data_IF_792546893624
#
_entry.id   IF_792546893624
#
_cell.length_a   1.000
_cell.length_b   1.000
_cell.length_c   1.000
_cell.angle_alpha   90.00
_cell.angle_beta   90.00
_cell.angle_gamma   90.00
#
_symmetry.space_group_name_H-M   'P 1'
#
loop_
_entity.id
_entity.type
_entity.pdbx_description
1 polymer ?
#
# COMPACT_ATOMS: atom_id res chain seq x y z
N UNK A 1 5.77 27.89 11.55
CA UNK A 1 6.14 28.81 9.96
C UNK A 1 5.56 27.76 9.14
N UNK A 2 4.60 28.33 8.48
CA UNK A 2 4.12 27.27 7.34
C UNK A 2 5.04 26.44 6.56
N UNK A 3 4.72 25.31 7.19
CA UNK A 3 5.78 24.12 6.25
C UNK A 3 4.99 23.61 5.05
N UNK A 4 6.16 23.56 3.93
CA UNK A 4 5.63 23.08 2.55
C UNK A 4 6.27 21.32 2.72
N UNK A 5 5.25 20.16 2.26
CA UNK A 5 6.28 18.68 2.43
C UNK A 5 5.38 18.68 0.50
N UNK A 6 6.94 18.20 0.26
CA UNK A 6 6.70 17.92 -1.17
C UNK A 6 6.24 16.29 -1.16
N UNK A 7 5.73 15.84 -1.91
CA UNK A 7 5.13 14.42 -2.10
C UNK A 7 5.47 14.01 -3.75
N UNK A 8 6.22 13.02 -3.61
CA UNK A 8 6.35 12.68 -4.71
C UNK A 8 5.55 11.00 -5.46
N UNK A 9 4.93 11.10 -6.38
CA UNK A 9 5.10 9.40 -7.10
C UNK A 9 5.81 9.44 -8.20
N UNK A 10 6.02 8.24 -8.68
CA UNK A 10 6.84 7.88 -10.06
C UNK A 10 6.30 8.57 -11.65
N UNK A 11 4.95 9.77 -11.42
CA UNK A 11 4.51 10.09 -12.30
C UNK A 11 4.57 11.37 -12.13
N UNK A 12 4.81 12.70 -10.78
CA UNK A 12 4.55 13.71 -10.63
C UNK A 12 5.11 13.75 -9.25
N UNK A 13 5.08 15.45 -8.77
CA UNK A 13 5.67 15.57 -7.85
C UNK A 13 4.18 16.87 -7.32
N UNK A 14 3.79 16.61 -5.79
CA UNK A 14 2.63 17.58 -5.21
C UNK A 14 3.26 18.13 -3.74
N UNK A 15 3.24 19.69 -4.07
CA UNK A 15 3.22 20.26 -2.67
C UNK A 15 2.23 20.30 -2.09
N UNK A 16 2.42 19.99 -0.54
CA UNK A 16 1.17 20.20 0.01
C UNK A 16 1.45 20.91 1.54
N UNK A 17 0.49 21.68 2.00
CA UNK A 17 0.19 22.69 2.76
C UNK A 17 0.07 22.07 4.08
N UNK A 18 1.58 21.96 4.96
CA UNK A 18 0.86 21.60 6.37
C UNK A 18 0.31 23.02 7.24
N UNK A 19 -0.69 22.60 7.13
CA UNK A 19 -1.29 24.30 8.07
C UNK A 19 -1.35 23.45 9.64
N UNK A 20 -1.14 21.92 10.32
CA UNK A 20 -1.45 21.62 11.48
C UNK A 20 -0.78 21.89 12.07
N UNK A 21 1.05 22.01 11.17
CA UNK A 21 2.48 21.78 11.90
C UNK A 21 2.71 20.67 12.36
N UNK A 22 2.51 19.54 11.30
CA UNK A 22 2.77 17.84 11.91
C UNK A 22 4.24 17.52 11.79
N UNK A 23 4.25 17.14 13.01
CA UNK A 23 5.94 16.52 12.88
C UNK A 23 6.09 15.52 12.28
N UNK A 24 6.51 15.70 10.82
CA UNK A 24 6.75 15.06 9.83
C UNK A 24 8.33 15.59 9.25
N UNK A 25 8.90 14.32 9.48
CA UNK A 25 10.39 14.02 9.11
C UNK A 25 11.20 13.55 8.15
N UNK A 26 12.24 14.08 7.51
CA UNK A 26 12.46 13.67 6.29
C UNK A 26 13.24 12.31 6.45
N UNK A 27 13.20 11.95 5.80
CA UNK A 27 13.79 10.17 5.27
C UNK A 27 12.64 8.99 6.09
N UNK A 28 11.60 9.38 6.58
CA UNK A 28 10.37 8.64 7.09
C UNK A 28 9.59 8.41 6.03
N UNK A 29 8.70 7.45 6.17
CA UNK A 29 7.36 7.31 5.06
C UNK A 29 6.05 7.39 5.70
N UNK A 30 5.43 8.17 5.62
CA UNK A 30 4.20 8.56 6.14
C UNK A 30 3.02 8.03 5.30
N UNK A 31 1.77 7.80 6.03
CA UNK A 31 0.55 7.74 5.27
C UNK A 31 -0.04 9.35 5.80
N UNK A 32 -0.47 9.75 4.48
CA UNK A 32 -1.07 11.02 4.77
C UNK A 32 -2.68 11.29 4.26
N UNK A 33 -3.53 12.03 4.69
CA UNK A 33 -4.47 12.43 4.39
C UNK A 33 -4.98 13.65 4.19
N UNK A 34 -5.21 14.14 2.80
CA UNK A 34 -5.05 15.17 2.18
C UNK A 34 -6.51 15.51 2.20
N UNK A 35 -6.88 16.77 2.15
CA UNK A 35 -7.73 17.49 2.24
C UNK A 35 -7.89 18.62 0.75
N UNK A 36 -8.60 18.28 -0.02
CA UNK A 36 -9.07 18.97 -1.44
C UNK A 36 -9.73 20.22 -1.42
N UNK A 37 -9.64 21.28 -1.58
CA UNK A 37 -10.40 22.46 -1.76
C UNK A 37 -10.04 22.84 -3.62
N UNK A 38 -11.01 23.31 -4.04
CA UNK A 38 -11.13 24.22 -5.25
C UNK A 38 -11.59 25.21 -4.63
N UNK A 39 -10.93 26.52 -5.14
CA UNK A 39 -12.03 28.11 -5.07
C UNK A 39 -12.76 28.67 -6.64
N UNK A 40 -13.19 29.30 -5.84
CA UNK A 40 -14.01 30.07 -7.14
C UNK A 40 -13.33 30.48 -8.08
N UNK A 41 -12.02 30.66 -8.39
CA UNK A 41 -11.29 30.68 -9.68
C UNK A 41 -10.65 29.59 -10.49
N UNK A 42 -11.15 28.25 -9.47
CA UNK A 42 -10.73 27.24 -10.10
C UNK A 42 -9.13 26.49 -9.90
N UNK A 43 -8.64 27.45 -8.76
CA UNK A 43 -7.27 27.08 -8.39
C UNK A 43 -7.61 25.99 -7.41
N UNK A 44 -6.72 24.82 -7.09
CA UNK A 44 -6.91 23.45 -6.35
C UNK A 44 -5.71 23.52 -5.55
N UNK A 45 -6.60 23.46 -4.04
CA UNK A 45 -5.32 23.59 -3.11
C UNK A 45 -5.70 22.28 -2.19
N UNK A 46 -4.31 22.14 -1.90
CA UNK A 46 -4.05 20.69 -1.22
C UNK A 46 -3.59 21.01 0.51
N UNK A 47 -4.20 20.49 1.46
CA UNK A 47 -3.94 20.81 2.88
C UNK A 47 -3.44 19.65 3.32
N UNK A 48 -2.58 19.40 4.07
CA UNK A 48 -2.60 17.89 4.88
C UNK A 48 -3.30 17.87 6.40
N UNK A 49 -4.08 17.12 6.69
CA UNK A 49 -4.77 16.83 7.19
C UNK A 49 -4.61 16.14 8.87
N UNK A 50 -4.29 15.41 8.58
CA UNK A 50 -2.94 14.19 9.24
C UNK A 50 -2.21 13.33 8.80
N UNK A 51 -1.31 13.11 9.09
CA UNK A 51 0.30 12.17 8.78
C UNK A 51 0.86 10.89 9.72
N UNK A 52 0.40 10.04 9.58
CA UNK A 52 0.77 8.43 10.62
C UNK A 52 2.18 8.32 10.04
N UNK A 53 3.32 8.69 10.67
CA UNK A 53 4.14 7.69 10.53
C UNK A 53 4.29 6.02 10.12
N UNK A 54 4.52 5.90 9.36
CA UNK A 54 4.53 4.58 8.66
C UNK A 54 6.21 3.95 9.20
N UNK A 55 6.10 2.05 9.30
CA UNK A 55 7.82 1.36 9.17
C UNK A 55 7.53 1.48 7.50
N UNK A 56 8.67 1.64 6.90
CA UNK A 56 8.76 0.82 5.44
C UNK A 56 8.38 -0.26 5.30
N UNK A 57 8.28 -1.36 6.25
CA UNK A 57 7.70 -2.32 6.17
C UNK A 57 6.22 -2.49 5.39
N UNK A 58 5.30 -1.85 6.58
CA UNK A 58 3.84 -1.59 6.41
C UNK A 58 3.66 -0.85 4.91
N UNK A 59 4.77 -0.13 4.56
CA UNK A 59 4.09 0.61 2.83
C UNK A 59 4.73 -0.42 1.78
N UNK A 60 5.16 -1.69 2.36
CA UNK A 60 5.65 -2.69 1.36
C UNK A 60 3.89 -3.46 1.23
N UNK A 61 3.96 -4.02 -0.64
CA UNK A 61 3.01 -4.43 -1.14
C UNK A 61 3.42 -5.80 -1.38
N UNK A 62 2.68 -6.68 -1.33
CA UNK A 62 2.92 -8.47 -1.64
C UNK A 62 2.13 -8.50 -2.56
N UNK A 63 2.74 -8.83 -3.81
CA UNK A 63 2.68 -9.41 -5.34
C UNK A 63 2.41 -10.64 -5.53
N UNK A 64 1.78 -11.67 -5.88
CA UNK A 64 1.60 -12.73 -5.95
C UNK A 64 1.00 -13.37 -7.43
N UNK A 65 1.95 -13.72 -8.45
CA UNK A 65 2.00 -14.39 -9.19
C UNK A 65 1.06 -15.78 -9.82
N UNK A 66 -0.05 -15.43 -9.95
CA UNK A 66 -1.06 -16.94 -10.51
C UNK A 66 -1.25 -16.92 -11.53
N UNK A 67 -1.46 -18.50 -12.17
CA UNK A 67 -1.87 -18.81 -13.36
C UNK A 67 -3.14 -18.14 -13.92
N UNK A 68 -4.34 -18.76 -12.49
CA UNK A 68 -5.62 -18.56 -12.63
C UNK A 68 -5.78 -17.85 -11.26
N UNK A 69 -6.66 -17.44 -11.32
CA UNK A 69 -7.66 -16.80 -9.97
C UNK A 69 -9.44 -17.93 -10.02
N UNK A 70 -8.92 -18.93 -8.65
CA UNK A 70 -10.40 -19.29 -8.71
C UNK A 70 -10.67 -19.16 -7.24
N UNK A 71 -11.86 -20.21 -6.81
CA UNK A 71 -12.58 -19.89 -5.77
C UNK A 71 -11.29 -20.37 -4.25
N UNK A 72 -10.66 -21.74 -5.05
CA UNK A 72 -9.82 -22.41 -4.22
C UNK A 72 -8.45 -21.25 -3.37
N UNK A 73 -7.90 -20.68 -4.27
CA UNK A 73 -7.13 -19.39 -4.11
C UNK A 73 -7.61 -18.24 -3.43
N UNK A 74 -8.85 -18.07 -3.95
CA UNK A 74 -9.33 -17.09 -2.76
C UNK A 74 -9.68 -17.52 -2.00
N UNK A 75 -9.86 -18.49 -0.86
CA UNK A 75 -10.20 -19.55 0.01
C UNK A 75 -9.28 -19.42 0.59
N UNK A 76 -7.73 -19.62 0.21
CA UNK A 76 -6.57 -20.06 0.75
C UNK A 76 -5.86 -18.53 1.41
N UNK A 77 -6.48 -17.63 0.45
CA UNK A 77 -5.57 -15.98 0.75
C UNK A 77 -6.53 -15.53 1.51
N UNK A 78 -8.01 -15.87 1.91
CA UNK A 78 -8.85 -15.52 2.88
C UNK A 78 -8.19 -16.39 3.94
N UNK A 79 -8.04 -17.59 3.99
CA UNK A 79 -7.43 -18.42 5.38
C UNK A 79 -6.15 -17.97 5.57
N UNK A 80 -5.12 -17.48 5.15
CA UNK A 80 -3.84 -16.66 5.26
C UNK A 80 -4.37 -15.06 5.82
N UNK A 81 -4.96 -14.40 5.32
CA UNK A 81 -5.69 -12.80 5.80
C UNK A 81 -6.24 -13.22 7.28
N UNK A 82 -7.03 -14.25 7.58
CA UNK A 82 -7.35 -14.43 8.93
C UNK A 82 -5.85 -14.85 10.01
N UNK A 83 -5.52 -15.71 9.69
CA UNK A 83 -4.00 -16.14 10.43
C UNK A 83 -2.91 -15.05 10.46
N UNK A 84 -2.76 -14.36 10.23
CA UNK A 84 -1.56 -13.45 9.41
C UNK A 84 -2.14 -11.95 9.14
N UNK A 85 -3.19 -11.59 9.03
CA UNK A 85 -3.83 -10.67 9.08
C UNK A 85 -2.65 -9.69 9.58
N UNK A 86 -2.81 -7.65 8.48
CA UNK A 86 -1.91 -7.03 8.93
C UNK A 86 -2.11 -5.73 8.19
N UNK A 87 -1.29 -4.60 8.09
CA UNK A 87 -1.69 -3.72 6.92
C UNK A 87 -1.05 -3.24 5.41
N UNK A 88 -0.06 -4.47 5.39
CA UNK A 88 0.21 -4.63 3.75
C UNK A 88 -0.74 -5.27 2.96
N UNK A 89 -0.30 -4.48 1.76
CA UNK A 89 -1.91 -4.44 0.41
C UNK A 89 -1.10 -5.62 -0.20
N UNK A 90 -1.94 -6.49 -0.63
CA UNK A 90 -1.80 -7.76 -1.35
C UNK A 90 -2.25 -7.20 -3.05
N UNK A 91 -1.35 -7.61 -4.27
CA UNK A 91 -1.63 -7.38 -5.03
C UNK A 91 -1.54 -8.89 -6.38
N UNK A 92 -2.93 -9.65 -7.02
CA UNK A 92 -2.45 -10.36 -7.94
C UNK A 92 -1.91 -10.18 -9.35
N UNK A 93 -1.26 -10.84 -9.52
CA UNK A 93 -1.30 -10.99 -11.18
C UNK A 93 -1.36 -12.26 -11.75
N UNK A 94 -2.75 -12.37 -12.89
CA UNK A 94 -3.35 -13.27 -13.04
C UNK A 94 -2.80 -13.31 -14.86
N UNK A 95 -1.92 -14.64 -14.76
CA UNK A 95 -1.27 -14.97 -15.61
C UNK A 95 -2.36 -15.09 -17.49
N UNK A 96 -3.32 -15.92 -17.17
CA UNK A 96 -4.63 -16.47 -18.07
C UNK A 96 -5.04 -14.98 -18.97
N UNK A 97 -5.42 -14.23 -18.18
CA UNK A 97 -6.05 -13.07 -18.93
C UNK A 97 -5.14 -11.74 -19.07
N UNK A 98 -3.86 -12.26 -18.08
CA UNK A 98 -3.08 -11.08 -18.43
C UNK A 98 -3.78 -9.53 -17.34
N UNK A 99 -4.24 -9.58 -15.82
CA UNK A 99 -5.16 -9.19 -14.84
C UNK A 99 -4.48 -8.80 -13.70
N UNK A 100 -4.30 -7.52 -13.15
CA UNK A 100 -3.84 -7.17 -11.68
C UNK A 100 -5.37 -7.33 -11.27
N UNK A 101 -5.46 -7.40 -9.69
CA UNK A 101 -6.47 -7.63 -9.05
C UNK A 101 -5.80 -7.26 -7.74
N UNK A 102 -6.42 -6.29 -6.81
CA UNK A 102 -5.90 -5.57 -5.91
C UNK A 102 -7.18 -6.77 -4.82
N UNK A 103 -6.23 -6.95 -3.79
CA UNK A 103 -6.97 -8.21 -2.64
C UNK A 103 -7.45 -6.67 -1.71
N UNK A 104 -9.27 -7.10 -1.27
CA UNK A 104 -9.19 -6.38 -0.09
C UNK A 104 -8.58 -6.98 1.47
N UNK A 105 -7.85 -8.09 1.70
CA UNK A 105 -7.78 -9.09 2.54
C UNK A 105 -6.13 -7.81 2.50
N UNK A 106 -5.03 -7.80 4.12
CA UNK A 106 -4.10 -7.50 4.34
C UNK A 106 -3.80 -8.33 5.07
N UNK A 107 -1.85 -7.95 4.87
CA UNK A 107 -1.20 -9.57 5.57
C UNK A 107 -0.14 -8.80 6.06
N UNK A 108 0.68 -9.44 7.12
CA UNK A 108 1.69 -8.61 8.31
C UNK A 108 2.80 -9.53 7.54
N UNK A 109 3.52 -8.22 6.60
CA UNK A 109 4.95 -9.01 5.69
C UNK A 109 6.18 -8.82 6.55
N UNK A 110 6.06 -8.58 8.19
CA UNK A 110 7.24 -9.27 9.32
C UNK A 110 6.81 -10.34 9.46
N UNK A 111 5.81 -10.99 9.35
CA UNK A 111 5.50 -12.76 9.71
C UNK A 111 6.65 -13.73 9.51
N UNK A 112 7.34 -13.93 9.42
CA UNK A 112 8.22 -15.24 8.65
C UNK A 112 7.08 -16.52 8.30
N UNK A 113 6.16 -16.42 9.30
CA UNK A 113 5.81 -17.91 8.86
C UNK A 113 4.35 -18.31 7.59
N UNK A 114 4.18 -16.79 7.35
CA UNK A 114 3.65 -16.34 6.09
C UNK A 114 4.18 -16.22 5.11
N UNK A 115 5.21 -15.93 5.03
CA UNK A 115 6.84 -16.02 4.05
C UNK A 115 6.66 -17.44 3.03
N UNK A 116 6.90 -18.48 4.60
CA UNK A 116 6.96 -19.77 4.33
C UNK A 116 5.90 -20.42 3.51
N UNK A 117 4.63 -19.77 4.30
CA UNK A 117 3.46 -20.33 3.79
C UNK A 117 2.75 -19.85 2.10
N UNK A 118 3.43 -18.81 1.98
CA UNK A 118 3.26 -18.31 0.81
C UNK A 118 4.13 -19.07 -0.42
N UNK A 119 5.64 -19.10 -0.05
CA UNK A 119 6.59 -20.21 -0.85
C UNK A 119 5.73 -21.63 -0.68
N UNK A 120 5.38 -22.46 0.19
CA UNK A 120 4.91 -23.45 0.26
C UNK A 120 3.59 -23.77 -0.78
N UNK A 121 3.21 -22.95 -0.74
CA UNK A 121 1.27 -22.89 -1.63
C UNK A 121 1.76 -22.34 -2.73
N UNK A 122 2.40 -21.11 -3.41
CA UNK A 122 2.63 -20.39 -4.47
C UNK A 122 3.91 -20.98 -5.24
N UNK A 123 4.86 -20.97 -4.53
CA UNK A 123 6.54 -21.20 -5.10
C UNK A 123 7.05 -19.80 -5.04
N UNK A 124 8.06 -20.04 -4.55
CA UNK A 124 9.35 -19.16 -4.40
C UNK A 124 9.59 -17.96 -5.45
N UNK A 125 9.35 -18.37 -6.53
CA UNK A 125 9.36 -16.94 -7.64
C UNK A 125 7.89 -16.74 -8.17
N UNK A 126 6.94 -16.88 -7.59
CA UNK A 126 5.59 -16.74 -7.68
C UNK A 126 5.07 -15.44 -6.72
N UNK A 127 5.97 -15.20 -5.65
CA UNK A 127 5.73 -13.47 -5.09
C UNK A 127 6.52 -12.76 -4.66
N UNK A 128 6.57 -11.50 -4.87
CA UNK A 128 8.14 -10.48 -4.46
C UNK A 128 6.59 -9.42 -3.34
N UNK A 129 7.84 -9.01 -2.09
CA UNK A 129 7.26 -7.92 -1.61
C UNK A 129 8.16 -6.67 -2.14
N UNK A 130 7.40 -5.34 -2.25
CA UNK A 130 8.65 -4.03 -2.85
C UNK A 130 7.66 -3.00 -1.87
#
# INVERSE_FOLDING_TARGET
MLKTVNVEDFSSSIELLDVMDLDIHKGKIYEISVKVAVNSFGNTNYTIIDAKEIEEIYSKKLYIKLENFDNNIKKKLGEFSEKYGGENQVILYILSNNKTLRLENKFDLKNENLLIELENNFGKDCFRIN
#
